data_IF_738908488620
#
_entry.id   IF_738908488620
#
_cell.length_a   1.000
_cell.length_b   1.000
_cell.length_c   1.000
_cell.angle_alpha   90.00
_cell.angle_beta   90.00
_cell.angle_gamma   90.00
#
_symmetry.space_group_name_H-M   'P 1'
#
loop_
_entity.id
_entity.type
_entity.pdbx_description
1 polymer ?
#
# COMPACT_ATOMS: atom_id res chain seq x y z
N UNK A 1 -10.10 38.33 15.00
CA UNK A 1 -8.94 37.17 15.24
C UNK A 1 -8.53 37.16 14.06
N UNK A 2 -6.86 37.38 14.18
CA UNK A 2 -6.41 36.70 12.85
C UNK A 2 -6.23 35.46 12.49
N UNK A 3 -6.88 35.04 11.87
CA UNK A 3 -6.34 33.39 11.39
C UNK A 3 -4.99 33.90 10.48
N UNK A 4 -4.00 33.73 11.52
CA UNK A 4 -2.70 33.31 10.51
C UNK A 4 -3.22 31.75 10.09
N UNK A 5 -3.03 32.13 8.39
CA UNK A 5 -2.55 30.82 7.20
C UNK A 5 -1.83 30.32 7.66
N UNK A 6 -2.11 29.06 8.11
CA UNK A 6 -1.15 27.72 8.19
C UNK A 6 -1.10 28.02 6.81
N UNK A 7 0.24 28.54 6.35
CA UNK A 7 0.98 28.13 5.28
C UNK A 7 0.88 26.72 4.84
N UNK A 8 0.26 25.68 3.91
CA UNK A 8 -0.03 24.79 4.12
C UNK A 8 1.80 23.79 3.23
N UNK A 9 2.03 23.13 4.13
CA UNK A 9 3.49 22.57 3.64
C UNK A 9 3.21 22.07 1.94
N UNK A 10 4.17 22.22 1.32
CA UNK A 10 4.01 21.66 0.06
C UNK A 10 5.72 20.62 -0.23
N UNK A 11 5.81 20.14 -1.13
CA UNK A 11 7.01 18.92 -1.99
C UNK A 11 7.84 20.18 -2.41
N UNK A 12 9.02 20.00 -2.52
CA UNK A 12 9.73 20.61 -3.17
C UNK A 12 9.48 20.88 -4.87
N UNK A 13 8.89 19.65 -5.42
CA UNK A 13 8.91 19.30 -6.63
C UNK A 13 8.10 18.04 -7.07
N UNK A 14 8.76 18.30 -8.55
CA UNK A 14 7.90 16.70 -9.25
C UNK A 14 8.73 15.16 -8.73
N UNK A 15 10.32 15.72 -8.31
CA UNK A 15 11.02 14.50 -7.91
C UNK A 15 10.78 14.33 -6.25
N UNK A 16 9.99 14.96 -5.51
CA UNK A 16 9.65 15.00 -4.37
C UNK A 16 8.22 14.14 -4.37
N UNK A 17 7.25 14.90 -4.74
CA UNK A 17 5.99 14.36 -4.99
C UNK A 17 5.77 12.82 -5.75
N UNK A 18 6.72 12.75 -6.66
CA UNK A 18 6.59 11.42 -7.30
C UNK A 18 7.49 10.49 -6.53
N UNK A 19 8.57 10.27 -5.97
CA UNK A 19 9.13 9.79 -4.67
C UNK A 19 8.57 9.33 -3.46
N UNK A 20 7.53 10.36 -2.90
CA UNK A 20 6.97 10.15 -1.61
C UNK A 20 5.23 9.39 -1.85
N UNK A 21 4.58 9.65 -3.23
CA UNK A 21 3.86 9.12 -3.49
C UNK A 21 3.99 7.51 -4.02
N UNK A 22 5.16 7.39 -4.69
CA UNK A 22 5.49 5.94 -5.40
C UNK A 22 5.82 4.85 -4.03
N UNK A 23 6.70 5.76 -3.02
CA UNK A 23 6.67 5.33 -1.71
C UNK A 23 5.60 4.83 -0.74
N UNK A 24 4.38 5.65 -1.08
CA UNK A 24 2.90 5.11 -0.52
C UNK A 24 2.62 4.14 -0.93
N UNK A 25 2.45 4.19 -3.10
CA UNK A 25 1.92 2.83 -3.14
C UNK A 25 2.71 1.54 -3.17
N UNK A 26 4.22 1.73 -3.04
CA UNK A 26 5.50 0.45 -2.85
C UNK A 26 5.07 0.31 -1.54
N UNK A 27 4.51 -0.94 -1.11
CA UNK A 27 4.11 -1.49 0.06
C UNK A 27 4.38 -3.00 0.61
N UNK A 28 3.99 -3.24 1.61
CA UNK A 28 4.02 -4.94 1.93
C UNK A 28 3.06 -5.78 0.72
N UNK A 29 1.91 -4.84 0.33
CA UNK A 29 1.47 -5.49 -0.99
C UNK A 29 2.03 -5.76 -2.01
N UNK A 30 3.06 -5.23 -2.88
CA UNK A 30 3.80 -5.54 -3.94
C UNK A 30 4.37 -6.69 -3.51
N UNK A 31 5.70 -6.78 -2.41
CA UNK A 31 6.54 -7.78 -2.21
C UNK A 31 5.80 -9.05 -1.79
N UNK A 32 4.41 -9.04 -1.11
CA UNK A 32 3.60 -10.79 -0.44
C UNK A 32 2.98 -11.17 -1.55
N UNK A 33 2.00 -9.87 -1.57
CA UNK A 33 0.74 -10.21 -1.45
C UNK A 33 0.57 -10.31 -3.07
N UNK A 34 1.17 -9.33 -4.33
CA UNK A 34 1.31 -9.95 -5.57
C UNK A 34 1.51 -10.77 -6.16
N UNK A 35 2.89 -11.19 -5.64
CA UNK A 35 3.57 -12.27 -5.88
C UNK A 35 2.52 -13.69 -5.56
N UNK A 36 2.22 -14.14 -4.72
CA UNK A 36 1.31 -14.95 -4.37
C UNK A 36 0.03 -14.98 -4.92
N UNK A 37 -0.69 -13.49 -5.34
CA UNK A 37 -1.82 -13.72 -6.34
C UNK A 37 -1.24 -13.82 -7.61
N UNK A 38 -0.19 -13.40 -8.38
CA UNK A 38 0.34 -13.81 -9.48
C UNK A 38 0.08 -15.22 -9.34
N UNK A 39 0.93 -15.86 -8.29
CA UNK A 39 1.00 -17.59 -8.65
C UNK A 39 -0.33 -18.13 -8.87
N UNK A 40 -1.05 -17.70 -7.61
CA UNK A 40 -2.31 -18.59 -7.66
C UNK A 40 -3.52 -18.19 -8.76
N UNK A 41 -3.07 -17.25 -9.28
CA UNK A 41 -4.24 -17.02 -10.20
C UNK A 41 -3.80 -16.63 -11.47
N UNK A 42 -2.83 -18.24 -11.78
CA UNK A 42 -2.26 -17.87 -13.68
C UNK A 42 -0.97 -17.18 -13.96
N UNK A 43 -0.28 -16.80 -13.07
CA UNK A 43 1.06 -16.32 -13.32
C UNK A 43 1.02 -15.29 -14.42
N UNK A 44 1.66 -15.25 -15.30
CA UNK A 44 1.83 -14.26 -16.31
C UNK A 44 0.47 -13.93 -17.36
N UNK A 45 -0.89 -14.27 -17.15
CA UNK A 45 -1.94 -13.42 -17.73
C UNK A 45 -2.53 -13.25 -16.66
N UNK A 46 -2.38 -13.53 -14.98
CA UNK A 46 -2.66 -12.09 -13.95
C UNK A 46 -1.67 -10.97 -14.31
N UNK A 47 -0.75 -11.23 -14.46
CA UNK A 47 0.20 -9.97 -14.43
C UNK A 47 0.10 -9.02 -15.98
N UNK A 48 -0.23 -9.67 -16.97
CA UNK A 48 -0.93 -8.37 -18.12
C UNK A 48 -1.95 -8.19 -17.66
N UNK A 49 -3.23 -9.17 -16.71
CA UNK A 49 -3.96 -8.04 -16.52
C UNK A 49 -4.01 -7.22 -15.45
N UNK A 50 -3.61 -7.38 -14.35
CA UNK A 50 -2.50 -6.26 -13.42
C UNK A 50 -2.32 -5.31 -14.29
N UNK A 51 -1.10 -5.23 -15.42
CA UNK A 51 -0.43 -3.79 -16.08
C UNK A 51 -1.94 -2.85 -16.94
N UNK A 52 -2.98 -3.99 -17.17
CA UNK A 52 -4.04 -3.31 -17.90
C UNK A 52 -4.57 -2.45 -17.04
N UNK A 53 -5.10 -2.85 -15.77
CA UNK A 53 -5.87 -2.45 -14.65
C UNK A 53 -4.63 -1.31 -14.38
N UNK A 54 -3.38 -1.29 -13.97
CA UNK A 54 -2.95 -0.39 -13.36
C UNK A 54 -2.89 0.67 -14.57
N UNK A 55 -2.80 0.89 -15.89
CA UNK A 55 -3.02 1.65 -16.44
C UNK A 55 -4.00 2.13 -17.35
N UNK A 56 -4.85 1.72 -16.57
CA UNK A 56 -6.49 2.68 -16.83
C UNK A 56 -7.35 2.60 -15.33
N UNK A 57 -7.72 1.48 -14.67
CA UNK A 57 -8.09 1.94 -13.20
C UNK A 57 -7.34 2.63 -12.38
N UNK A 58 -6.19 2.04 -12.08
CA UNK A 58 -5.13 3.06 -11.09
C UNK A 58 -4.86 4.17 -11.88
N UNK A 59 -4.44 4.35 -12.72
CA UNK A 59 -4.51 5.46 -13.71
C UNK A 59 -5.06 6.84 -13.27
N UNK A 60 -6.44 6.85 -13.48
CA UNK A 60 -8.01 7.25 -13.29
C UNK A 60 -7.78 7.70 -12.00
N UNK A 61 -7.70 6.35 -11.07
CA UNK A 61 -7.88 7.09 -9.55
C UNK A 61 -6.87 8.28 -9.05
N UNK A 62 -5.35 7.94 -9.16
CA UNK A 62 -4.75 8.36 -8.72
C UNK A 62 -4.59 10.10 -9.69
N UNK A 63 -4.97 9.89 -10.84
CA UNK A 63 -5.52 11.25 -10.80
C UNK A 63 -6.38 11.91 -10.29
N UNK A 64 -7.78 11.62 -10.50
CA UNK A 64 -8.91 11.85 -9.44
C UNK A 64 -8.33 12.36 -8.24
N UNK A 65 -8.44 11.77 -7.36
CA UNK A 65 -7.69 11.62 -6.11
C UNK A 65 -6.19 12.79 -6.21
N UNK A 66 -5.41 12.33 -6.89
CA UNK A 66 -4.47 13.97 -6.61
C UNK A 66 -5.02 15.61 -7.23
N UNK A 67 -5.98 15.33 -8.34
CA UNK A 67 -7.02 16.46 -8.71
C UNK A 67 -7.22 17.23 -7.70
N UNK A 68 -8.14 16.92 -6.69
CA UNK A 68 -8.88 16.90 -5.95
C UNK A 68 -8.00 17.78 -4.72
N UNK A 69 -6.73 17.15 -4.33
CA UNK A 69 -6.20 17.33 -3.24
C UNK A 69 -5.47 18.56 -3.73
N UNK A 70 -5.32 19.06 -4.78
CA UNK A 70 -4.36 20.26 -5.25
C UNK A 70 -5.49 21.47 -5.40
N UNK A 71 -6.60 20.84 -6.31
CA UNK A 71 -7.45 21.71 -6.33
C UNK A 71 -7.76 22.53 -5.11
N UNK A 72 -8.06 21.80 -4.02
CA UNK A 72 -8.82 22.47 -3.00
C UNK A 72 -8.16 22.66 -2.22
N UNK A 73 -6.17 22.03 -2.15
CA UNK A 73 -5.25 22.58 -0.95
C UNK A 73 -5.16 21.80 0.58
N UNK A 74 -6.06 20.57 0.77
CA UNK A 74 -6.94 20.71 2.01
C UNK A 74 -7.17 18.91 1.82
N UNK A 75 -6.69 18.23 2.94
CA UNK A 75 -7.30 16.72 3.32
C UNK A 75 -8.36 16.16 2.71
N UNK A 76 -8.67 15.16 2.90
CA UNK A 76 -10.06 14.44 2.90
C UNK A 76 -10.86 15.21 2.84
N UNK A 77 -11.15 15.43 4.03
CA UNK A 77 -12.46 15.42 4.91
C UNK A 77 -12.83 17.29 4.21
N UNK A 78 -11.66 17.97 4.55
CA UNK A 78 -11.93 19.68 3.25
C UNK A 78 -11.89 19.77 2.24
N UNK A 79 -11.43 18.67 1.25
CA UNK A 79 -11.55 18.89 0.11
C UNK A 79 -12.74 18.37 0.08
N UNK A 80 -13.22 17.52 0.05
CA UNK A 80 -14.89 17.23 0.03
C UNK A 80 -15.90 18.46 0.51
N UNK A 81 -15.34 18.81 1.12
CA UNK A 81 -16.39 19.83 2.08
C UNK A 81 -16.50 21.16 0.95
N UNK A 82 -15.27 20.78 0.48
CA UNK A 82 -15.21 22.58 -0.71
C UNK A 82 -15.73 22.50 -2.02
N UNK A 83 -16.37 21.19 -2.36
CA UNK A 83 -17.27 21.39 -3.28
C UNK A 83 -19.12 21.10 -2.68
N UNK A 84 -19.23 21.28 -1.61
CA UNK A 84 -20.50 21.43 -0.94
C UNK A 84 -20.54 21.22 0.62
N UNK A 85 -21.53 20.99 1.23
CA UNK A 85 -22.20 21.10 2.51
C UNK A 85 -23.33 19.63 2.49
N UNK A 86 -23.54 18.98 1.22
CA UNK A 86 -24.15 17.61 1.50
C UNK A 86 -23.93 16.87 2.24
N UNK A 87 -24.81 15.91 3.13
CA UNK A 87 -24.03 14.60 3.88
C UNK A 87 -23.59 13.83 3.19
N UNK A 88 -23.73 13.41 2.15
CA UNK A 88 -23.13 12.57 1.24
C UNK A 88 -21.40 12.94 1.34
N UNK A 89 -21.23 14.14 1.17
CA UNK A 89 -19.81 14.45 0.20
C UNK A 89 -19.44 14.44 1.92
N UNK A 90 -19.98 14.66 3.04
CA UNK A 90 -19.30 14.81 4.33
C UNK A 90 -18.79 13.40 4.38
N UNK A 91 -19.61 12.50 4.40
CA UNK A 91 -19.24 11.03 4.35
C UNK A 91 -18.17 10.41 3.19
N UNK A 92 -18.01 10.77 2.68
CA UNK A 92 -17.25 10.84 1.36
C UNK A 92 -15.65 11.50 1.78
N UNK A 93 -15.85 12.55 2.43
CA UNK A 93 -14.76 12.87 3.59
C UNK A 93 -13.74 12.28 4.22
N UNK A 94 -14.69 11.91 5.39
CA UNK A 94 -14.49 11.35 6.35
C UNK A 94 -13.91 9.63 6.39
N UNK A 95 -14.72 8.92 5.15
CA UNK A 95 -14.30 7.76 5.00
C UNK A 95 -12.83 7.82 4.65
N UNK A 96 -12.86 8.22 3.67
CA UNK A 96 -11.36 8.50 3.31
C UNK A 96 -10.06 9.06 4.30
N UNK A 97 -10.74 9.58 5.41
CA UNK A 97 -9.62 10.25 6.14
C UNK A 97 -9.81 9.08 7.32
N UNK A 98 -10.46 8.35 7.43
CA UNK A 98 -10.47 7.18 8.77
C UNK A 98 -9.85 6.04 8.45
N UNK A 99 -10.09 5.48 7.13
CA UNK A 99 -9.07 4.46 6.61
C UNK A 99 -8.09 4.36 6.75
N UNK A 100 -6.99 5.50 7.12
CA UNK A 100 -5.45 5.62 7.37
C UNK A 100 -5.56 5.80 8.83
N UNK A 101 -6.08 6.03 9.93
CA UNK A 101 -6.38 6.69 11.02
C UNK A 101 -6.34 4.70 11.46
N UNK A 102 -6.93 3.78 11.17
CA UNK A 102 -7.28 2.45 11.17
C UNK A 102 -6.27 1.32 10.77
N UNK A 103 -5.77 1.72 9.47
CA UNK A 103 -4.79 1.01 8.72
C UNK A 103 -3.23 1.22 9.57
N UNK A 104 -2.91 2.36 10.07
CA UNK A 104 -1.92 2.62 10.41
C UNK A 104 -1.45 2.01 11.65
N UNK A 105 -2.51 1.49 12.83
CA UNK A 105 -1.73 1.03 13.37
C UNK A 105 -1.43 -0.74 13.51
N UNK A 106 -2.66 -1.55 12.77
CA UNK A 106 -2.54 -3.18 12.63
C UNK A 106 -1.08 -2.92 11.40
N UNK A 107 -0.68 -1.85 10.85
CA UNK A 107 0.08 -2.01 9.93
C UNK A 107 1.55 -1.67 10.56
N UNK A 108 1.63 -0.82 11.42
CA UNK A 108 2.60 -0.93 11.98
C UNK A 108 3.32 -2.37 13.01
N UNK A 109 2.17 -2.90 13.13
CA UNK A 109 2.90 -4.12 13.81
C UNK A 109 3.36 -5.17 13.03
N UNK A 110 2.61 -5.27 11.57
CA UNK A 110 3.33 -6.09 10.48
C UNK A 110 4.53 -5.14 10.17
N UNK A 111 4.78 -4.06 10.14
CA UNK A 111 6.67 -3.38 10.32
C UNK A 111 7.17 -3.82 11.26
N UNK A 112 6.91 -3.99 12.49
CA UNK A 112 7.22 -4.41 13.71
C UNK A 112 7.50 -5.93 14.01
N UNK A 113 6.55 -6.87 12.83
CA UNK A 113 7.78 -8.04 12.71
C UNK A 113 9.21 -8.01 11.61
N UNK A 114 8.77 -7.23 10.47
CA UNK A 114 9.82 -6.66 9.75
C UNK A 114 11.16 -6.41 10.98
N UNK A 115 11.03 -6.22 11.34
CA UNK A 115 11.91 -5.13 12.58
C UNK A 115 12.64 -6.67 12.99
N UNK A 116 12.19 -7.28 13.56
CA UNK A 116 12.21 -8.53 14.47
C UNK A 116 13.11 -9.81 13.22
N UNK A 117 12.65 -9.72 12.23
CA UNK A 117 13.10 -10.74 11.13
C UNK A 117 14.67 -9.94 10.49
N UNK A 118 14.62 -9.01 10.19
CA UNK A 118 15.73 -8.01 9.94
C UNK A 118 16.78 -8.25 10.58
N UNK A 119 16.56 -8.00 11.97
CA UNK A 119 17.66 -7.78 13.23
C UNK A 119 18.00 -8.98 13.77
N UNK A 120 17.63 -10.02 13.63
CA UNK A 120 18.01 -11.71 13.02
C UNK A 120 18.91 -12.20 12.26
N UNK A 121 18.55 -12.02 10.79
CA UNK A 121 19.32 -11.42 9.61
C UNK A 121 20.10 -11.01 9.50
N UNK A 122 20.71 -9.87 10.53
CA UNK A 122 21.66 -8.95 10.46
C UNK A 122 22.73 -9.27 11.90
N UNK A 123 22.00 -10.34 12.71
CA UNK A 123 22.50 -11.37 13.96
C UNK A 123 23.29 -12.45 13.29
N UNK A 124 23.19 -12.72 12.01
CA UNK A 124 23.09 -14.10 11.35
C UNK A 124 22.62 -14.79 11.98
N UNK A 125 21.29 -14.94 12.07
CA UNK A 125 20.63 -15.88 12.73
C UNK A 125 19.64 -16.42 12.27
N UNK A 126 19.91 -15.98 10.66
CA UNK A 126 18.98 -16.47 9.77
C UNK A 126 18.14 -18.01 9.32
N UNK A 127 19.06 -18.87 9.86
CA UNK A 127 18.88 -20.25 10.35
C UNK A 127 17.47 -20.13 11.35
N UNK A 128 17.50 -19.40 12.52
CA UNK A 128 16.82 -19.53 13.36
C UNK A 128 15.10 -19.04 12.78
N UNK A 129 15.34 -18.14 12.07
CA UNK A 129 13.66 -17.57 11.71
C UNK A 129 13.22 -19.16 10.55
N UNK A 130 13.84 -19.27 9.78
CA UNK A 130 13.56 -20.73 8.78
C UNK A 130 12.94 -21.79 9.62
N UNK A 131 13.44 -21.54 11.13
CA UNK A 131 12.71 -22.92 11.77
C UNK A 131 11.30 -22.96 11.85
N UNK A 132 10.58 -24.18 11.47
CA UNK A 132 9.28 -24.57 11.72
C UNK A 132 8.87 -23.75 13.26
N UNK A 133 7.61 -23.00 13.15
CA UNK A 133 7.29 -22.28 14.34
C UNK A 133 7.66 -21.45 15.25
N UNK A 134 9.06 -20.70 14.45
CA UNK A 134 9.08 -19.59 14.75
C UNK A 134 8.41 -18.10 14.72
N UNK A 135 7.57 -17.95 13.24
CA UNK A 135 7.26 -17.09 13.47
C UNK A 135 5.97 -17.54 14.20
N UNK A 136 5.27 -17.94 14.59
CA UNK A 136 4.06 -18.10 15.85
C UNK A 136 4.49 -18.71 16.87
N UNK A 137 5.64 -18.73 17.21
CA UNK A 137 6.36 -18.43 18.82
C UNK A 137 6.40 -17.06 19.34
N UNK A 138 6.82 -16.48 18.03
CA UNK A 138 7.41 -14.41 18.12
C UNK A 138 5.82 -13.84 17.94
N UNK A 139 4.74 -14.17 17.42
CA UNK A 139 3.87 -13.29 17.63
C UNK A 139 2.77 -13.65 18.85
N UNK A 140 2.99 -14.72 19.18
CA UNK A 140 2.44 -15.18 20.40
C UNK A 140 3.02 -14.48 21.86
N UNK A 141 4.71 -14.50 21.49
CA UNK A 141 4.63 -13.96 22.74
C UNK A 141 4.81 -12.36 22.67
N UNK A 142 3.76 -12.05 23.57
CA UNK A 142 3.27 -10.18 23.79
C UNK A 142 4.58 -9.37 23.39
N UNK A 143 5.31 -9.95 24.53
CA UNK A 143 6.30 -8.64 25.37
C UNK A 143 6.97 -8.31 24.13
N UNK A 144 7.51 -9.26 23.00
CA UNK A 144 8.38 -9.53 22.05
C UNK A 144 8.15 -8.98 20.61
N UNK A 145 6.47 -9.63 20.58
CA UNK A 145 6.04 -8.67 19.02
C UNK A 145 5.50 -6.97 20.15
N UNK A 146 4.99 -6.70 21.36
CA UNK A 146 4.77 -5.39 21.02
C UNK A 146 5.92 -4.36 21.40
N UNK A 147 7.17 -4.93 21.09
CA UNK A 147 8.50 -4.29 21.35
C UNK A 147 8.64 -3.93 19.84
N UNK A 148 8.78 -4.74 19.31
CA UNK A 148 8.95 -4.51 17.84
C UNK A 148 8.19 -3.93 17.30
N UNK A 149 6.74 -3.79 17.46
CA UNK A 149 5.30 -2.81 17.16
C UNK A 149 5.74 -1.82 17.37
N UNK A 150 6.36 -1.63 18.47
CA UNK A 150 6.72 -0.12 19.25
C UNK A 150 7.83 0.76 18.53
N UNK A 151 8.84 -0.10 17.94
CA UNK A 151 10.21 0.34 17.65
C UNK A 151 9.54 0.96 15.64
N UNK A 152 8.95 0.03 15.63
CA UNK A 152 8.48 0.55 13.71
C UNK A 152 7.62 2.28 13.98
N UNK A 153 7.16 2.16 15.02
CA UNK A 153 5.60 2.62 15.31
C UNK A 153 6.44 3.82 15.43
N UNK A 154 7.85 4.10 16.56
CA UNK A 154 8.33 5.37 16.73
C UNK A 154 9.08 6.24 15.90
N UNK A 155 9.94 5.07 14.47
CA UNK A 155 10.66 5.45 13.80
C UNK A 155 9.90 5.96 12.16
N UNK A 156 8.42 5.74 12.23
CA UNK A 156 7.23 6.05 11.57
C UNK A 156 7.01 7.58 11.97
N UNK A 157 6.73 7.93 13.62
CA UNK A 157 6.62 8.89 14.01
C UNK A 157 7.43 10.16 14.02
N UNK A 158 9.06 9.87 13.97
CA UNK A 158 9.90 10.36 14.09
C UNK A 158 10.40 10.93 12.84
N UNK A 159 9.52 10.41 11.50
CA UNK A 159 9.71 11.15 10.45
C UNK A 159 8.47 11.99 10.17
N UNK A 160 7.93 12.05 10.40
CA UNK A 160 6.10 12.40 10.98
C UNK A 160 6.58 13.74 11.20
N UNK A 161 7.02 13.45 12.65
CA UNK A 161 7.42 15.03 13.54
C UNK A 161 7.88 16.11 12.50
N UNK A 162 9.10 15.19 12.26
CA UNK A 162 9.92 16.12 11.00
C UNK A 162 9.43 16.84 9.72
N UNK A 163 8.09 16.76 9.58
CA UNK A 163 7.36 17.57 8.67
C UNK A 163 7.50 16.70 7.60
N UNK A 164 6.52 17.52 6.12
CA UNK A 164 6.65 17.08 4.70
C UNK A 164 8.22 16.70 4.04
N UNK A 165 8.39 18.36 4.17
CA UNK A 165 9.84 18.84 2.76
C UNK A 165 11.25 17.65 3.80
N UNK A 166 11.42 17.79 4.71
CA UNK A 166 12.51 17.53 5.20
C UNK A 166 12.48 16.05 6.52
N UNK A 167 11.18 15.60 6.43
CA UNK A 167 10.80 14.20 6.66
C UNK A 167 10.40 13.06 5.72
N UNK A 168 9.15 13.26 5.46
CA UNK A 168 9.32 12.07 4.41
C UNK A 168 9.42 12.47 2.72
N UNK A 169 9.78 13.53 2.80
CA UNK A 169 9.84 13.87 1.03
C UNK A 169 11.56 13.46 0.77
N UNK A 170 12.28 14.11 2.23
CA UNK A 170 13.79 13.29 2.63
C UNK A 170 13.98 11.86 2.47
N UNK A 171 13.29 11.65 3.18
CA UNK A 171 12.97 9.71 3.74
C UNK A 171 12.92 8.95 2.07
N UNK A 172 12.11 9.62 1.78
CA UNK A 172 11.33 8.87 0.58
C UNK A 172 12.27 9.26 -0.61
N UNK A 173 13.15 10.74 -0.56
CA UNK A 173 14.28 10.04 -2.13
C UNK A 173 15.86 9.72 -1.56
N UNK A 174 15.57 8.85 -0.36
CA UNK A 174 16.26 8.36 -0.02
C UNK A 174 16.58 6.48 0.20
N UNK A 175 15.37 6.27 0.19
CA UNK A 175 14.92 4.76 0.68
C UNK A 175 14.35 4.30 -1.36
N UNK A 176 13.42 5.20 -1.28
CA UNK A 176 13.09 4.38 -2.93
C UNK A 176 14.11 4.39 -4.19
N UNK A 177 15.46 4.80 -3.99
CA UNK A 177 16.44 4.52 -5.14
C UNK A 177 17.23 3.16 -4.51
N UNK A 178 17.65 2.87 -3.38
CA UNK A 178 17.82 2.13 -1.92
C UNK A 178 17.18 1.03 -2.59
N UNK A 179 16.00 0.74 -2.10
CA UNK A 179 14.71 -0.03 -2.35
C UNK A 179 14.85 -0.77 -3.89
N UNK A 180 14.77 0.02 -5.24
CA UNK A 180 14.95 -0.39 -6.27
C UNK A 180 16.16 -1.02 -6.93
N UNK A 181 17.21 -0.44 -6.22
CA UNK A 181 18.52 -1.41 -6.52
C UNK A 181 18.78 -2.74 -5.70
N UNK A 182 18.00 -2.49 -4.85
CA UNK A 182 18.05 -4.11 -3.82
C UNK A 182 16.99 -4.61 -4.38
N UNK A 183 15.47 -4.35 -5.03
CA UNK A 183 14.82 -5.09 -6.01
C UNK A 183 15.64 -6.06 -6.89
N UNK A 184 16.14 -4.89 -7.73
CA UNK A 184 17.23 -5.61 -8.80
C UNK A 184 17.75 -6.64 -8.49
N UNK A 185 18.91 -6.60 -7.19
CA UNK A 185 20.00 -7.59 -6.96
C UNK A 185 19.35 -8.67 -6.59
N UNK A 186 18.67 -8.58 -5.99
CA UNK A 186 17.68 -9.82 -5.64
C UNK A 186 16.95 -10.41 -6.58
N UNK A 187 16.33 -9.94 -7.16
CA UNK A 187 15.47 -10.74 -8.54
C UNK A 187 16.57 -10.86 -9.24
N UNK A 188 17.63 -10.62 -9.72
CA UNK A 188 18.80 -11.40 -10.65
C UNK A 188 19.52 -12.45 -9.58
N UNK A 189 20.00 -12.38 -8.45
CA UNK A 189 20.09 -13.71 -7.59
C UNK A 189 18.92 -14.70 -7.54
N UNK A 190 17.73 -14.60 -7.30
CA UNK A 190 17.02 -15.41 -7.55
C UNK A 190 16.63 -16.04 -8.88
N UNK A 191 16.30 -15.23 -10.12
CA UNK A 191 16.52 -15.88 -11.40
C UNK A 191 17.68 -16.88 -12.01
N UNK A 192 18.63 -16.48 -11.23
CA UNK A 192 20.05 -17.20 -11.83
C UNK A 192 19.78 -18.72 -10.79
N UNK A 193 18.88 -18.73 -10.08
CA UNK A 193 19.60 -19.96 -9.11
C UNK A 193 18.39 -21.43 -9.94
N UNK A 194 19.31 -22.50 -9.86
CA UNK A 194 19.10 -23.90 -10.67
C UNK A 194 17.36 -24.04 -10.34
N UNK A 195 16.43 -24.27 -11.29
CA UNK A 195 15.35 -24.48 -11.64
C UNK A 195 14.72 -23.48 -11.12
N UNK A 196 15.09 -22.11 -11.06
CA UNK A 196 14.38 -21.16 -10.99
C UNK A 196 13.64 -20.34 -12.39
N UNK A 197 13.73 -20.69 -13.52
CA UNK A 197 13.90 -20.70 -15.33
C UNK A 197 11.98 -21.32 -15.30
N UNK A 198 11.72 -22.14 -14.88
CA UNK A 198 10.38 -22.39 -15.12
C UNK A 198 8.85 -21.34 -14.10
N UNK A 199 9.87 -20.71 -12.80
CA UNK A 199 9.06 -19.88 -12.09
C UNK A 199 9.13 -18.64 -13.29
N UNK A 200 9.84 -17.92 -13.56
CA UNK A 200 10.28 -16.53 -14.53
C UNK A 200 9.48 -17.39 -15.89
N UNK A 201 9.31 -18.26 -16.30
CA UNK A 201 8.31 -19.02 -17.33
C UNK A 201 6.66 -18.55 -16.97
N UNK A 202 6.78 -19.06 -15.97
CA UNK A 202 5.31 -18.81 -15.16
C UNK A 202 4.89 -17.93 -15.01
N UNK A 203 5.58 -16.77 -14.08
CA UNK A 203 5.56 -15.76 -14.22
C UNK A 203 5.40 -14.57 -15.19
N UNK A 204 6.18 -14.64 -16.40
CA UNK A 204 6.16 -13.86 -17.45
C UNK A 204 5.29 -13.94 -18.76
N UNK A 205 5.53 -15.15 -19.36
CA UNK A 205 4.52 -15.08 -20.02
C UNK A 205 3.19 -15.62 -19.84
N UNK A 206 2.35 -14.86 -20.41
CA UNK A 206 0.57 -15.05 -20.14
C UNK A 206 0.41 -16.50 -21.18
N UNK A 207 -0.41 -17.37 -20.13
CA UNK A 207 -1.44 -18.73 -20.54
C UNK A 207 -2.52 -18.32 -20.61
N UNK A 208 -3.36 -18.01 -21.58
CA UNK A 208 -4.80 -18.03 -21.01
C UNK A 208 -5.23 -19.20 -20.99
N UNK A 209 -4.71 -20.35 -20.51
CA UNK A 209 -5.42 -21.72 -20.28
C UNK A 209 -5.74 -21.31 -18.27
N UNK A 210 -4.86 -20.61 -17.77
CA UNK A 210 -4.50 -20.15 -16.85
C UNK A 210 -5.64 -19.25 -16.44
N UNK A 211 -6.32 -18.64 -17.17
CA UNK A 211 -7.27 -17.56 -17.00
C UNK A 211 -8.67 -18.40 -16.35
N UNK A 212 -8.95 -17.45 -15.52
CA UNK A 212 -10.58 -17.75 -14.60
C UNK A 212 -10.85 -15.98 -14.52
N UNK A 213 -12.06 -15.77 -14.47
CA UNK A 213 -12.42 -14.53 -13.78
C UNK A 213 -12.17 -14.10 -12.21
N UNK A 214 -12.01 -15.18 -11.81
CA UNK A 214 -10.92 -14.68 -10.30
C UNK A 214 -9.88 -13.98 -10.30
N UNK A 215 -9.34 -14.62 -11.63
CA UNK A 215 -8.24 -13.90 -12.03
C UNK A 215 -8.09 -12.12 -11.99
N UNK A 216 -8.87 -11.83 -12.69
CA UNK A 216 -9.64 -10.08 -13.17
C UNK A 216 -9.61 -9.31 -11.77
N UNK A 217 -10.66 -10.56 -10.65
CA UNK A 217 -10.98 -9.68 -9.84
C UNK A 217 -10.42 -9.95 -8.44
N UNK A 218 -9.03 -10.52 -8.89
CA UNK A 218 -8.45 -10.60 -7.45
C UNK A 218 -6.90 -9.44 -8.29
N UNK A 219 -6.85 -9.35 -9.37
CA UNK A 219 -5.75 -8.22 -9.83
C UNK A 219 -6.68 -7.20 -9.71
N UNK A 220 -7.85 -6.70 -9.94
CA UNK A 220 -8.45 -5.78 -9.30
C UNK A 220 -8.28 -5.22 -7.56
N UNK A 221 -8.32 -6.23 -7.03
CA UNK A 221 -8.31 -6.08 -5.68
C UNK A 221 -6.83 -5.75 -5.34
N UNK A 222 -5.50 -6.60 -5.87
CA UNK A 222 -4.63 -6.36 -5.74
C UNK A 222 -3.99 -5.00 -6.08
N UNK A 223 -4.43 -4.33 -7.18
CA UNK A 223 -3.91 -3.13 -7.73
C UNK A 223 -4.81 -1.57 -7.02
N UNK A 224 -6.36 -2.20 -6.30
CA UNK A 224 -7.04 -1.22 -5.90
C UNK A 224 -5.99 -1.06 -4.46
N UNK A 225 -5.69 -2.14 -3.92
CA UNK A 225 -4.41 -1.91 -2.74
C UNK A 225 -2.78 -1.32 -2.99
N UNK A 226 -2.32 -1.87 -3.71
CA UNK A 226 -1.14 -1.30 -4.03
C UNK A 226 -1.01 0.27 -4.21
N UNK A 227 -1.82 0.72 -4.79
CA UNK A 227 -1.60 1.94 -5.83
C UNK A 227 -2.19 3.30 -4.20
N UNK A 228 -2.50 2.46 -3.19
CA UNK A 228 -3.00 3.32 -2.17
C UNK A 228 -3.88 4.21 -2.72
N UNK A 229 -5.28 3.61 -3.46
CA UNK A 229 -5.93 4.10 -3.76
C UNK A 229 -7.10 4.35 -2.70
N UNK A 230 -8.31 5.33 -2.68
CA UNK A 230 -9.29 5.46 -1.73
C UNK A 230 -8.45 5.25 -0.35
N UNK A 231 -7.59 5.87 0.13
CA UNK A 231 -6.86 6.06 1.59
C UNK A 231 -6.73 7.34 1.58
N UNK A 232 -7.51 8.21 1.47
CA UNK A 232 -6.50 9.87 1.83
C UNK A 232 -5.33 10.14 1.24
N UNK A 233 -4.73 9.41 0.93
CA UNK A 233 -2.91 9.31 0.81
C UNK A 233 -3.18 10.34 -0.65
N UNK A 234 -3.55 10.26 -1.58
CA UNK A 234 -3.22 10.76 -3.01
C UNK A 234 -3.94 12.09 -3.20
N UNK A 235 -5.22 12.74 -2.12
CA UNK A 235 -5.72 13.72 -1.82
C UNK A 235 -4.63 14.76 -0.91
N UNK A 236 -4.26 13.76 0.04
CA UNK A 236 -3.43 14.66 0.99
C UNK A 236 -2.60 15.25 -0.03
N UNK A 237 -1.57 14.07 -0.12
CA UNK A 237 -0.12 14.33 -0.91
C UNK A 237 -0.42 15.00 -2.33
N UNK A 238 -1.51 15.23 -3.00
CA UNK A 238 -2.10 15.96 -4.19
C UNK A 238 -2.16 17.74 -3.53
N UNK A 239 -2.63 17.53 -2.64
CA UNK A 239 -2.97 19.13 -1.42
C UNK A 239 -1.53 19.57 -1.04
N UNK A 240 0.03 18.83 -1.52
CA UNK A 240 1.24 19.16 -0.90
C UNK A 240 1.87 19.46 -2.91
N UNK A 241 1.25 19.16 -3.46
CA UNK A 241 1.56 19.22 -4.96
C UNK A 241 1.60 21.14 -5.55
N UNK A 242 2.87 21.43 -5.90
CA UNK A 242 2.55 23.01 -6.67
C UNK A 242 1.98 22.39 -8.25
N UNK A 243 1.50 24.17 -8.60
CA UNK A 243 0.48 24.34 -9.35
C UNK A 243 1.26 23.39 -11.04
N UNK A 244 2.91 24.23 -10.90
CA UNK A 244 3.53 24.00 -11.78
C UNK A 244 4.00 22.10 -12.54
N UNK A 245 3.68 21.93 -11.76
CA UNK A 245 3.93 20.08 -11.26
C UNK A 245 3.04 19.49 -11.98
N UNK A 246 3.45 18.72 -13.25
CA UNK A 246 2.23 18.02 -13.97
C UNK A 246 1.44 16.91 -13.09
N UNK A 247 0.51 16.54 -12.98
CA UNK A 247 -0.36 15.46 -12.62
C UNK A 247 -0.17 14.64 -13.39
N UNK A 248 -0.35 14.33 -15.12
CA UNK A 248 -0.46 13.28 -15.32
C UNK A 248 0.86 12.83 -15.87
N UNK A 249 2.16 13.15 -15.66
CA UNK A 249 3.72 12.73 -15.72
C UNK A 249 3.76 11.96 -14.56
N UNK A 250 3.08 13.10 -13.27
CA UNK A 250 3.35 12.80 -11.93
C UNK A 250 2.66 11.27 -12.07
N UNK A 251 1.58 11.58 -12.02
CA UNK A 251 0.81 9.91 -11.86
C UNK A 251 1.26 8.67 -13.18
N UNK A 252 1.33 9.03 -14.16
CA UNK A 252 2.16 7.85 -14.85
C UNK A 252 4.05 7.59 -13.96
N UNK A 253 4.35 7.94 -13.46
CA UNK A 253 5.74 7.91 -12.85
C UNK A 253 5.19 6.91 -11.37
N UNK A 254 4.72 6.99 -10.97
CA UNK A 254 4.07 6.35 -10.02
C UNK A 254 3.50 5.47 -10.32
N UNK A 255 2.48 4.63 -11.60
CA UNK A 255 2.08 3.88 -11.90
C UNK A 255 3.52 2.67 -12.37
N UNK A 256 4.27 3.51 -13.02
CA UNK A 256 5.69 2.99 -13.39
C UNK A 256 6.13 2.66 -12.80
N UNK A 257 6.55 3.21 -11.51
CA UNK A 257 7.06 2.41 -10.00
C UNK A 257 6.50 1.56 -9.48
N UNK A 258 5.61 1.53 -9.31
CA UNK A 258 4.70 0.32 -8.31
C UNK A 258 4.45 -0.63 -8.96
N UNK A 259 4.51 -0.96 -10.77
CA UNK A 259 4.49 -1.74 -11.24
C UNK A 259 5.32 -2.58 -11.42
N UNK A 260 6.54 -1.49 -11.36
CA UNK A 260 7.82 -2.11 -11.80
C UNK A 260 8.46 -3.00 -10.34
N UNK A 261 8.29 -2.27 -9.38
CA UNK A 261 8.41 -3.03 -8.21
C UNK A 261 7.41 -4.50 -8.25
N UNK A 262 6.30 -4.24 -8.49
CA UNK A 262 5.36 -5.32 -8.60
C UNK A 262 6.15 -6.74 -9.07
N UNK A 263 6.38 -5.96 -10.13
CA UNK A 263 7.50 -7.32 -11.07
C UNK A 263 8.20 -7.55 -10.43
N UNK A 264 9.32 -7.28 -10.52
CA UNK A 264 10.36 -7.58 -9.68
C UNK A 264 10.18 -8.21 -7.82
N UNK A 265 9.00 -7.59 -7.64
CA UNK A 265 8.65 -8.48 -6.61
C UNK A 265 8.43 -10.51 -6.77
N UNK A 266 7.67 -9.98 -7.97
CA UNK A 266 7.30 -11.14 -8.77
C UNK A 266 8.74 -11.93 -9.22
N UNK A 267 9.64 -11.33 -9.66
CA UNK A 267 10.67 -12.05 -9.73
C UNK A 267 11.65 -12.48 -8.81
N UNK A 268 11.77 -11.59 -7.72
CA UNK A 268 12.14 -11.91 -6.09
C UNK A 268 12.10 -13.33 -5.61
N UNK A 269 10.44 -13.35 -6.02
CA UNK A 269 9.88 -14.59 -4.74
C UNK A 269 9.80 -15.66 -5.48
N UNK A 270 8.73 -15.62 -6.82
CA UNK A 270 8.16 -16.77 -7.56
C UNK A 270 9.55 -17.79 -8.11
N UNK A 271 10.13 -17.33 -8.94
CA UNK A 271 11.47 -17.93 -9.16
C UNK A 271 12.37 -18.76 -7.93
N UNK A 272 12.44 -18.25 -6.95
CA UNK A 272 13.11 -18.69 -5.56
C UNK A 272 12.14 -19.99 -5.14
N UNK A 273 10.42 -19.56 -5.12
CA UNK A 273 9.89 -20.79 -4.23
C UNK A 273 9.76 -21.68 -5.07
N UNK A 274 9.89 -21.48 -6.66
CA UNK A 274 9.51 -22.52 -7.67
C UNK A 274 10.79 -23.51 -7.71
N UNK A 275 12.65 -23.00 -7.63
CA UNK A 275 13.24 -23.63 -7.10
C UNK A 275 13.55 -24.17 -6.09
N UNK A 276 13.07 -23.87 -4.94
CA UNK A 276 12.94 -24.63 -3.71
C UNK A 276 11.86 -25.81 -3.08
N UNK A 277 10.34 -25.78 -4.70
CA UNK A 277 9.47 -26.54 -4.14
C UNK A 277 9.59 -26.74 -5.64
N UNK A 278 10.79 -27.57 -6.35
CA UNK A 278 10.51 -28.45 -7.23
C UNK A 278 9.50 -27.83 -8.45
N UNK A 279 8.95 -26.71 -8.27
CA UNK A 279 8.19 -26.78 -9.20
C UNK A 279 6.93 -25.94 -8.79
N UNK A 280 6.58 -26.40 -7.47
CA UNK A 280 4.77 -26.14 -6.85
C UNK A 280 4.52 -25.00 -6.73
N UNK A 281 3.24 -24.53 -7.87
CA UNK A 281 3.26 -22.96 -7.23
C UNK A 281 2.13 -23.16 -5.92
N UNK A 282 1.97 -24.27 -5.25
CA UNK A 282 1.64 -24.32 -4.22
C UNK A 282 1.94 -24.11 -2.42
N UNK A 283 3.29 -23.88 -3.11
CA UNK A 283 4.28 -23.28 -1.72
C UNK A 283 4.49 -22.48 -1.62
N UNK A 284 3.58 -21.67 -2.64
CA UNK A 284 3.16 -19.74 -2.24
C UNK A 284 2.25 -19.46 -1.12
N UNK A 285 2.42 -19.27 -0.45
CA UNK A 285 1.45 -19.47 0.94
C UNK A 285 1.02 -18.02 0.77
N UNK A 286 -0.55 -17.79 1.15
CA UNK A 286 -1.04 -16.46 1.48
C UNK A 286 -0.36 -15.86 2.69
N UNK A 287 -0.72 -14.46 2.28
CA UNK A 287 -0.81 -13.87 3.25
C UNK A 287 1.44 -13.68 4.09
N UNK A 288 0.87 -13.11 5.47
CA UNK A 288 2.03 -13.02 6.08
C UNK A 288 2.88 -14.67 6.08
N UNK A 289 2.58 -15.37 6.29
CA UNK A 289 2.90 -16.45 6.05
C UNK A 289 4.13 -17.30 5.12
N UNK A 290 4.14 -16.06 3.66
CA UNK A 290 5.04 -16.09 2.59
C UNK A 290 6.24 -15.52 3.22
N UNK A 291 6.18 -14.40 3.51
CA UNK A 291 7.21 -13.18 3.98
C UNK A 291 7.79 -14.07 5.27
N UNK A 292 7.15 -14.64 6.05
CA UNK A 292 7.73 -14.77 7.75
C UNK A 292 7.99 -15.98 7.62
N UNK A 293 7.58 -17.35 6.66
CA UNK A 293 7.72 -18.37 7.07
C UNK A 293 8.14 -19.29 5.36
N UNK A 294 7.84 -18.87 4.71
CA UNK A 294 8.41 -19.85 3.51
C UNK A 294 9.88 -18.64 3.19
N UNK A 295 9.65 -17.72 3.09
CA UNK A 295 10.97 -16.92 2.33
C UNK A 295 12.53 -17.39 2.99
N UNK A 296 12.12 -17.08 4.41
CA UNK A 296 13.26 -17.48 5.10
C UNK A 296 13.58 -18.86 5.01
N UNK A 297 12.64 -19.90 4.58
CA UNK A 297 13.00 -21.45 4.51
C UNK A 297 13.68 -21.79 2.90
N UNK A 298 13.22 -20.88 2.24
CA UNK A 298 14.02 -20.43 1.17
C UNK A 298 15.34 -20.02 0.72
N UNK A 299 15.40 -19.01 1.69
CA UNK A 299 16.64 -18.17 1.76
C UNK A 299 17.92 -19.08 3.00
N UNK A 300 17.40 -20.00 3.64
CA UNK A 300 18.24 -21.04 4.03
C UNK A 300 18.68 -21.95 3.58
N UNK A 301 18.17 -22.15 2.67
CA UNK A 301 18.44 -23.31 1.45
C UNK A 301 19.18 -22.59 0.77
N UNK A 302 19.53 -21.63 0.57
CA UNK A 302 20.19 -21.11 -0.81
C UNK A 302 21.63 -20.57 -0.18
N UNK A 303 22.64 -20.76 -1.16
CA UNK A 303 23.93 -20.05 -0.84
C UNK A 303 23.96 -18.54 -0.88
N UNK A 304 24.44 -17.83 0.52
CA UNK A 304 24.36 -16.39 0.89
C UNK A 304 23.26 -15.92 1.35
N UNK A 305 22.31 -17.32 1.97
CA UNK A 305 21.08 -16.66 2.49
C UNK A 305 21.00 -15.50 3.37
N UNK A 306 21.67 -15.88 4.05
CA UNK A 306 22.26 -14.70 5.20
C UNK A 306 22.24 -13.29 4.67
N UNK A 307 22.92 -13.62 4.10
CA UNK A 307 23.01 -11.65 3.64
C UNK A 307 21.91 -11.35 2.57
N UNK A 308 21.26 -12.04 1.79
CA UNK A 308 19.97 -12.39 0.93
C UNK A 308 19.30 -12.14 1.36
N UNK A 309 18.82 -12.39 2.58
CA UNK A 309 17.92 -12.29 3.38
C UNK A 309 18.13 -11.06 4.18
N UNK A 310 18.97 -10.54 4.62
CA UNK A 310 19.50 -9.09 5.18
C UNK A 310 18.66 -8.37 4.08
N UNK A 311 19.29 -8.05 3.11
CA UNK A 311 19.46 -7.35 2.25
C UNK A 311 17.45 -7.35 1.59
N UNK A 312 16.80 -8.23 1.64
CA UNK A 312 15.57 -8.55 1.32
C UNK A 312 14.44 -8.02 2.86
N UNK A 313 14.86 -8.24 3.74
CA UNK A 313 14.18 -7.06 4.83
C UNK A 313 15.10 -5.80 5.17
N UNK A 314 15.95 -5.23 4.31
CA UNK A 314 15.49 -4.05 4.81
C UNK A 314 15.16 -3.78 3.17
N UNK A 315 15.04 -4.02 2.57
CA UNK A 315 13.94 -3.62 1.20
C UNK A 315 12.92 -3.16 1.69
N UNK A 316 12.30 -4.93 2.84
CA UNK A 316 10.54 -4.56 2.96
C UNK A 316 10.33 -3.49 4.33
N UNK A 317 11.78 -3.35 5.46
CA UNK A 317 11.43 -2.74 5.90
C UNK A 317 11.43 -0.93 5.76
N UNK A 318 11.97 -0.39 4.62
CA UNK A 318 11.80 0.48 3.62
C UNK A 318 10.26 0.86 2.80
N UNK A 319 10.00 -0.39 2.26
CA UNK A 319 8.58 -0.58 1.73
C UNK A 319 7.89 -0.44 2.78
N UNK A 320 7.45 -0.92 3.87
CA UNK A 320 6.83 -1.14 4.93
C UNK A 320 6.79 0.32 5.90
N UNK A 321 8.20 0.97 5.68
CA UNK A 321 7.99 2.48 6.32
C UNK A 321 7.71 3.55 5.28
N UNK A 322 7.80 3.84 3.90
CA UNK A 322 7.61 4.55 3.53
C UNK A 322 6.08 4.47 3.22
N UNK A 323 5.20 3.38 3.29
CA UNK A 323 3.71 3.24 2.89
C UNK A 323 3.26 3.89 4.74
N UNK A 324 3.59 3.89 5.80
CA UNK A 324 3.16 4.01 7.06
C UNK A 324 3.67 5.36 7.01
N UNK A 325 4.36 5.93 6.70
CA UNK A 325 4.61 7.15 6.95
C UNK A 325 3.50 7.80 5.78
N UNK A 326 3.02 7.94 4.84
CA UNK A 326 1.92 8.39 3.84
C UNK A 326 0.43 7.74 4.46
N UNK A 327 0.35 7.03 4.85
CA UNK A 327 -1.04 6.84 5.88
C UNK A 327 -1.18 7.88 6.79
N UNK A 328 0.09 7.98 7.76
CA UNK A 328 0.07 8.84 8.96
C UNK A 328 -0.31 10.11 8.79
N UNK A 329 0.57 10.47 7.54
CA UNK A 329 0.61 11.83 7.21
C UNK A 329 -0.80 12.32 6.48
N UNK A 330 -1.42 11.27 5.74
CA UNK A 330 -2.99 11.48 5.70
C UNK A 330 -4.11 11.87 6.84
N UNK A 331 -3.76 10.73 7.57
CA UNK A 331 -4.43 10.98 9.47
C UNK A 331 -3.98 12.52 9.93
N UNK A 332 -2.76 12.65 9.96
CA UNK A 332 -2.28 13.95 11.08
C UNK A 332 -2.92 15.25 10.34
N UNK A 333 -2.37 15.27 8.86
CA UNK A 333 -3.42 16.31 7.95
C UNK A 333 -4.74 16.57 7.99
N UNK A 334 -5.25 15.34 8.37
CA UNK A 334 -7.27 15.57 8.38
C UNK A 334 -7.26 15.93 10.08
N UNK A 335 -6.10 16.34 10.60
CA UNK A 335 -6.49 16.53 12.24
C UNK A 335 -6.20 18.24 11.82
N UNK A 336 -5.16 18.31 11.54
CA UNK A 336 -4.66 19.56 11.25
C UNK A 336 -5.77 20.04 10.66
N UNK A 337 -6.63 19.75 9.57
CA UNK A 337 -7.63 20.73 8.93
C UNK A 337 -8.54 20.62 9.18
N UNK A 338 -8.81 19.92 10.28
CA UNK A 338 -10.75 20.19 10.45
C UNK A 338 -10.78 20.40 12.25
N UNK A 339 -9.42 19.74 13.10
CA UNK A 339 -9.83 21.18 14.24
C UNK A 339 -8.54 21.83 15.01
N UNK A 340 -7.57 22.23 13.33
CA UNK A 340 -7.03 23.12 13.47
C UNK A 340 -5.76 23.36 14.41
N UNK A 341 -5.24 21.90 14.36
CA UNK A 341 -4.58 21.23 15.67
C UNK A 341 -2.77 21.57 14.83
N UNK A 342 -2.00 22.28 15.61
CA UNK A 342 -0.63 22.07 15.67
C UNK A 342 0.02 20.31 15.29
N UNK A 343 0.86 20.52 14.13
CA UNK A 343 1.64 19.38 13.56
C UNK A 343 1.39 18.83 14.69
N UNK A 344 2.22 18.95 15.59
CA UNK A 344 2.90 18.33 17.34
C UNK A 344 1.66 17.66 17.40
N UNK A 345 0.69 18.38 18.06
CA UNK A 345 -0.27 17.97 18.88
C UNK A 345 -1.19 16.84 17.74
N UNK A 346 -1.43 17.00 16.46
CA UNK A 346 -1.82 15.87 15.58
C UNK A 346 -1.18 14.88 15.54
N UNK A 347 0.19 14.87 15.36
CA UNK A 347 1.13 13.62 15.26
C UNK A 347 1.58 13.03 16.42
N UNK A 348 1.32 13.31 17.85
CA UNK A 348 0.57 12.67 18.98
C UNK A 348 0.01 12.23 19.18
N UNK A 349 -1.60 12.87 18.87
CA UNK A 349 -2.73 11.82 19.09
C UNK A 349 -2.77 10.44 18.25
N UNK A 350 -2.23 10.75 16.92
CA UNK A 350 -2.31 9.82 15.98
C UNK A 350 -1.18 8.85 16.27
N UNK A 351 -0.04 8.99 17.10
CA UNK A 351 0.82 8.43 17.87
C UNK A 351 -0.02 7.57 19.25
N UNK A 352 -0.64 8.23 19.76
CA UNK A 352 -1.75 7.74 20.69
C UNK A 352 -2.44 6.35 20.07
N UNK A 353 -3.43 6.88 19.26
CA UNK A 353 -4.14 5.98 18.40
C UNK A 353 -3.47 4.86 17.84
N UNK A 354 -2.65 4.92 17.17
CA UNK A 354 -1.32 3.38 16.73
C UNK A 354 -0.89 3.23 18.24
N UNK A 355 -0.92 3.52 19.17
CA UNK A 355 -0.38 2.12 19.75
C UNK A 355 -1.40 2.16 20.78
N UNK A 356 -2.82 2.44 20.95
CA UNK A 356 -3.86 2.10 21.72
C UNK A 356 -4.59 0.78 20.21
N UNK A 357 -4.24 0.39 19.43
CA UNK A 357 -4.85 0.30 18.50
C UNK A 357 -4.22 -0.89 17.37
N UNK A 358 -2.98 -0.71 17.72
CA UNK A 358 -1.93 -1.45 17.00
C UNK A 358 -1.40 -2.39 18.17
N UNK A 359 -1.56 -1.90 19.69
CA UNK A 359 -1.33 -2.78 21.17
C UNK A 359 -2.49 -4.29 20.92
N UNK A 360 -4.02 -3.45 20.52
CA UNK A 360 -4.68 -4.29 20.68
C UNK A 360 -4.79 -5.61 19.18
N UNK A 361 -3.85 -5.24 18.24
CA UNK A 361 -3.72 -5.92 16.90
C UNK A 361 -2.33 -6.76 17.56
N UNK A 362 -1.55 -6.64 18.22
CA UNK A 362 0.24 -7.54 18.11
C UNK A 362 -0.37 -8.21 19.16
N UNK A 363 -1.04 -7.73 20.42
CA UNK A 363 -1.71 -8.75 21.12
C UNK A 363 -2.75 -10.00 21.15
N UNK A 364 -3.32 -9.65 19.79
CA UNK A 364 -4.35 -10.39 19.39
C UNK A 364 -3.71 -11.86 19.01
N UNK A 365 -2.82 -11.94 18.51
CA UNK A 365 -2.06 -13.30 18.47
C UNK A 365 -1.66 -14.27 19.50
N UNK A 366 -1.12 -13.34 21.20
CA UNK A 366 -0.95 -13.91 22.11
C UNK A 366 -1.66 -13.57 23.18
N UNK A 367 -1.67 -12.40 24.66
CA UNK A 367 -2.74 -12.68 25.49
C UNK A 367 -3.90 -12.50 25.06
N UNK A 368 -4.23 -11.83 24.28
CA UNK A 368 -5.41 -11.69 23.44
C UNK A 368 -5.85 -12.79 22.66
N UNK A 369 -5.52 -13.86 22.34
CA UNK A 369 -5.75 -14.75 21.08
C UNK A 369 -7.05 -14.89 21.37
N UNK A 370 -8.23 -15.57 22.84
CA UNK A 370 -9.30 -15.80 22.79
C UNK A 370 -10.07 -14.35 22.05
N UNK A 371 -9.90 -13.38 22.49
CA UNK A 371 -10.63 -12.20 21.94
C UNK A 371 -11.12 -12.17 20.52
N UNK A 372 -12.15 -12.20 19.78
CA UNK A 372 -12.06 -12.04 18.32
C UNK A 372 -13.58 -11.43 18.52
N UNK A 373 -13.44 -10.61 16.86
CA UNK A 373 -14.45 -9.82 16.64
C UNK A 373 -14.86 -10.62 15.13
N UNK A 374 -16.34 -10.78 15.21
CA UNK A 374 -16.94 -11.81 13.84
C UNK A 374 -16.05 -13.01 13.50
N UNK A 375 -15.71 -13.46 14.74
CA UNK A 375 -14.14 -14.82 14.56
C UNK A 375 -12.96 -14.41 13.98
N UNK A 376 -12.74 -13.44 13.56
CA UNK A 376 -11.39 -12.50 13.39
C UNK A 376 -10.48 -12.33 14.34
N UNK A 377 -9.49 -11.87 14.30
CA UNK A 377 -8.51 -11.46 15.34
C UNK A 377 -8.07 -10.14 14.84
N UNK A 378 -7.88 -9.22 15.90
CA UNK A 378 -7.77 -7.78 15.93
C UNK A 378 -7.25 -7.06 14.70
N UNK A 379 -6.49 -7.68 13.84
CA UNK A 379 -5.31 -7.63 13.33
C UNK A 379 -6.03 -7.49 11.77
N UNK A 380 -6.78 -9.19 11.65
CA UNK A 380 -7.61 -9.07 10.66
C UNK A 380 -8.83 -8.84 10.30
N UNK A 381 -9.03 -8.53 11.54
CA UNK A 381 -10.89 -7.50 11.55
C UNK A 381 -10.51 -6.20 11.22
N UNK A 382 -9.49 -5.29 11.24
CA UNK A 382 -9.18 -4.19 10.72
C UNK A 382 -8.63 -3.94 9.23
N UNK A 383 -7.80 -5.06 8.97
CA UNK A 383 -7.50 -4.91 7.76
C UNK A 383 -9.15 -5.30 6.90
N UNK A 384 -9.55 -6.52 7.35
CA UNK A 384 -11.19 -6.40 6.45
C UNK A 384 -11.76 -5.49 6.24
N UNK A 385 -12.24 -4.84 7.65
CA UNK A 385 -13.22 -3.29 7.47
C UNK A 385 -12.37 -2.38 7.06
N UNK A 386 -11.34 -2.11 6.37
CA UNK A 386 -10.45 -1.00 6.04
C UNK A 386 -10.54 -1.62 4.66
N UNK A 387 -9.84 -2.70 4.00
CA UNK A 387 -9.52 -2.73 3.04
C UNK A 387 -10.44 -4.06 1.87
N UNK A 388 -11.32 -4.71 2.68
CA UNK A 388 -12.32 -5.46 2.06
C UNK A 388 -13.93 -4.13 2.08
N UNK A 389 -13.90 -3.48 2.72
CA UNK A 389 -15.49 -2.61 3.19
C UNK A 389 -15.22 -1.25 3.08
N UNK A 390 -14.25 -0.94 3.57
CA UNK A 390 -14.66 0.89 3.49
C UNK A 390 -13.81 1.43 2.06
N UNK A 391 -12.73 1.02 1.61
CA UNK A 391 -11.78 1.44 0.47
C UNK A 391 -12.87 1.07 -1.04
N UNK A 392 -13.61 0.47 -0.75
CA UNK A 392 -14.56 0.42 -1.89
C UNK A 392 -15.18 1.25 -2.11
N UNK A 393 -15.87 1.57 -0.61
CA UNK A 393 -17.40 2.34 -0.56
C UNK A 393 -16.21 3.90 -1.67
N UNK A 394 -15.16 4.50 -0.10
CA UNK A 394 -14.73 5.35 -0.42
C UNK A 394 -14.13 5.42 -2.13
N UNK A 395 -13.50 4.80 -2.76
CA UNK A 395 -13.11 4.74 -4.33
C UNK A 395 -15.09 5.27 -4.88
N UNK A 396 -16.08 4.57 -4.59
CA UNK A 396 -17.23 4.65 -5.09
C UNK A 396 -17.63 6.32 -5.01
N UNK A 397 -17.25 6.95 -3.62
CA UNK A 397 -17.65 7.85 -3.47
C UNK A 397 -16.50 8.52 -4.17
N UNK A 398 -15.46 8.95 -4.19
CA UNK A 398 -14.45 9.80 -5.23
C UNK A 398 -15.11 9.64 -6.09
N UNK A 399 -14.80 8.19 -6.83
CA UNK A 399 -15.86 8.61 -8.23
C UNK A 399 -17.13 9.22 -8.17
N UNK A 400 -17.72 9.61 -7.68
CA UNK A 400 -19.31 9.92 -7.43
C UNK A 400 -19.24 11.72 -7.47
N UNK A 401 -17.90 12.02 -6.83
CA UNK A 401 -17.78 13.15 -6.43
C UNK A 401 -16.89 13.85 -7.98
N UNK A 402 -15.92 13.06 -8.47
CA UNK A 402 -15.43 13.35 -9.54
C UNK A 402 -16.77 13.91 -11.09
N UNK A 403 -17.36 12.79 -11.17
CA UNK A 403 -18.26 12.36 -11.80
C UNK A 403 -19.57 13.57 -11.94
N UNK A 404 -19.86 14.09 -11.11
CA UNK A 404 -21.28 13.89 -10.95
C UNK A 404 -21.14 15.53 -9.86
N UNK A 405 -20.18 16.07 -9.23
CA UNK A 405 -20.33 16.79 -8.17
C UNK A 405 -19.45 17.98 -8.78
N UNK A 406 -18.20 17.82 -9.68
CA UNK A 406 -16.87 18.76 -9.40
C UNK A 406 -17.27 18.41 -11.16
N UNK A 407 -17.33 17.64 -11.38
CA UNK A 407 -17.34 17.00 -13.32
C UNK A 407 -16.18 17.16 -13.88
N UNK A 408 -16.08 16.20 -14.74
CA UNK A 408 -14.72 15.88 -15.12
C UNK A 408 -14.17 16.78 -15.95
N UNK A 409 -14.92 17.95 -16.74
CA UNK A 409 -14.21 18.94 -17.11
C UNK A 409 -13.00 19.68 -16.80
N UNK A 410 -13.79 20.13 -14.95
CA UNK A 410 -13.07 20.86 -13.89
C UNK A 410 -11.74 20.13 -13.79
N UNK A 411 -11.71 18.74 -13.98
CA UNK A 411 -11.09 17.75 -13.59
C UNK A 411 -9.52 17.78 -14.86
N UNK A 412 -10.24 18.05 -15.68
CA UNK A 412 -9.15 18.23 -17.10
C UNK A 412 -8.19 19.74 -17.14
N UNK A 413 -9.25 20.56 -16.48
CA UNK A 413 -8.69 21.70 -16.50
C UNK A 413 -7.81 22.06 -15.36
N UNK A 414 -7.85 21.00 -14.49
CA UNK A 414 -6.53 20.89 -13.26
C UNK A 414 -4.95 20.55 -13.82
N UNK A 415 -5.79 18.81 -14.34
CA UNK A 415 -4.50 18.71 -15.33
C UNK A 415 -4.10 19.07 -16.34
N UNK A 416 -4.35 20.20 -16.88
CA UNK A 416 -3.77 20.80 -18.08
C UNK A 416 -2.98 22.19 -17.28
N UNK A 417 -3.22 22.65 -15.85
CA UNK A 417 -2.82 23.66 -15.38
C UNK A 417 -1.33 24.21 -15.37
N UNK A 418 -0.68 23.00 -15.64
CA UNK A 418 1.04 23.11 -16.54
C UNK A 418 1.09 23.20 -17.66
N UNK A 419 0.50 23.34 -18.35
CA UNK A 419 0.01 23.85 -20.34
C UNK A 419 0.27 22.70 -21.00
N UNK A 420 0.41 21.91 -20.15
CA UNK A 420 0.43 20.42 -21.16
C UNK A 420 -0.82 19.41 -21.49
N UNK A 421 -1.36 18.88 -22.59
CA UNK A 421 -2.30 18.03 -22.83
C UNK A 421 -2.22 16.81 -22.27
N UNK A 422 -4.08 16.77 -21.45
CA UNK A 422 -4.71 15.54 -20.93
C UNK A 422 -4.26 14.34 -21.99
N UNK A 423 -3.34 13.50 -21.89
CA UNK A 423 -3.56 12.61 -23.10
C UNK A 423 -4.14 11.45 -22.94
N UNK A 424 -4.31 11.22 -21.67
CA UNK A 424 -5.38 9.67 -21.36
C UNK A 424 -6.48 10.32 -20.83
N UNK A 425 -7.08 11.56 -21.36
CA UNK A 425 -8.66 11.81 -21.29
C UNK A 425 -9.97 11.20 -21.53
N UNK A 426 -9.88 10.63 -22.72
CA UNK A 426 -10.91 10.09 -23.16
C UNK A 426 -10.77 8.58 -22.45
N UNK A 427 -10.21 7.70 -21.67
CA UNK A 427 -9.69 6.67 -20.63
C UNK A 427 -10.30 7.10 -19.45
N UNK A 428 -9.37 8.06 -18.96
CA UNK A 428 -9.82 8.91 -17.80
C UNK A 428 -11.56 9.06 -17.56
N UNK A 429 -12.13 9.56 -18.41
CA UNK A 429 -13.80 10.00 -19.13
C UNK A 429 -14.74 8.51 -18.52
N UNK A 430 -14.53 7.22 -19.63
CA UNK A 430 -14.66 6.11 -19.18
C UNK A 430 -15.14 5.96 -17.72
N UNK A 431 -13.25 5.62 -17.64
CA UNK A 431 -13.51 5.12 -16.27
C UNK A 431 -13.77 5.28 -15.02
N UNK A 432 -13.85 7.19 -14.63
CA UNK A 432 -14.20 7.53 -13.60
C UNK A 432 -15.71 7.44 -13.70
N UNK A 433 -16.21 7.50 -14.75
CA UNK A 433 -18.09 7.37 -15.02
C UNK A 433 -18.54 6.34 -14.74
N UNK A 434 -18.28 5.26 -15.31
CA UNK A 434 -19.23 3.85 -15.49
C UNK A 434 -17.90 2.81 -14.95
N UNK A 435 -17.04 2.35 -14.89
CA UNK A 435 -15.53 1.13 -14.97
C UNK A 435 -14.96 1.40 -13.68
N UNK A 436 -14.36 2.30 -13.08
CA UNK A 436 -14.31 2.85 -11.50
C UNK A 436 -15.09 2.57 -10.48
N UNK A 437 -16.32 3.06 -10.69
CA UNK A 437 -17.42 2.71 -9.69
C UNK A 437 -17.90 1.14 -9.80
N UNK A 438 -18.08 0.89 -11.02
CA UNK A 438 -18.52 -0.55 -11.33
C UNK A 438 -17.45 -1.38 -10.48
N UNK A 439 -15.98 -1.19 -10.61
CA UNK A 439 -15.18 -2.36 -10.47
C UNK A 439 -14.79 -2.06 -8.88
N UNK A 440 -14.90 -1.22 -8.23
CA UNK A 440 -15.00 -1.21 -6.65
C UNK A 440 -16.53 -1.47 -6.34
N UNK A 441 -17.76 -1.50 -6.52
CA UNK A 441 -18.39 -2.43 -6.35
C UNK A 441 -18.56 -3.85 -6.07
N UNK A 442 -18.16 -4.49 -7.31
CA UNK A 442 -17.10 -6.11 -7.66
C UNK A 442 -16.10 -6.15 -6.50
N UNK A 443 -15.96 -5.59 -6.43
CA UNK A 443 -14.64 -5.57 -5.06
C UNK A 443 -15.30 -5.71 -3.38
N UNK A 444 -16.00 -4.68 -3.59
CA UNK A 444 -16.82 -4.80 -2.22
C UNK A 444 -17.55 -6.15 -2.46
N UNK A 445 -18.27 -6.33 -3.15
CA UNK A 445 -19.40 -7.51 -2.98
C UNK A 445 -18.73 -8.71 -2.95
N UNK A 446 -17.70 -8.93 -3.54
CA UNK A 446 -16.59 -9.81 -3.74
C UNK A 446 -16.06 -10.73 -2.10
N UNK A 447 -15.37 -9.64 -1.81
CA UNK A 447 -14.47 -9.11 -0.46
C UNK A 447 -15.36 -9.44 0.72
N UNK A 448 -16.47 -9.37 0.90
CA UNK A 448 -17.69 -9.60 1.81
C UNK A 448 -18.03 -10.67 1.33
N UNK A 449 -18.31 -11.57 0.19
CA UNK A 449 -18.84 -12.80 0.19
C UNK A 449 -17.59 -13.56 0.94
N UNK A 450 -16.19 -13.45 0.07
CA UNK A 450 -15.08 -14.07 1.22
C UNK A 450 -14.80 -14.10 2.02
N UNK A 451 -15.58 -12.86 3.14
CA UNK A 451 -15.22 -12.93 4.95
C UNK A 451 -16.38 -14.01 5.17
N UNK A 452 -17.12 -14.17 4.03
CA UNK A 452 -18.32 -14.97 4.74
C UNK A 452 -18.48 -16.50 3.99
N UNK A 453 -17.03 -16.77 3.56
CA UNK A 453 -17.33 -18.19 2.69
C UNK A 453 -18.13 -18.42 1.97
N UNK A 454 -18.95 -17.85 1.33
CA UNK A 454 -19.40 -17.92 0.38
C UNK A 454 -18.42 -18.11 -1.20
N UNK A 455 -17.53 -17.29 -1.39
CA UNK A 455 -16.56 -17.22 -2.23
C UNK A 455 -15.33 -17.81 -1.50
N UNK A 456 -14.07 -18.49 -2.49
CA UNK A 456 -12.99 -18.52 -1.80
C UNK A 456 -12.04 -17.77 -3.14
N UNK A 457 -11.11 -16.63 -1.96
CA UNK A 457 -10.63 -15.76 -2.95
C UNK A 457 -8.99 -15.93 -2.72
#
# INVERSE_FOLDING_TARGET
MNQSEHKRSSFSGKIGFVLSAAGASVGLGNIWRFPYLAAKYGGGIFLLIYIILAMTFGYTMIVAETSIGRMTGKSPVGAYKSFGNKPALRFGGWINAIIPILIVPYYSVIGGWVVKYLAEYVLGQGHLVAADGYFSSFISNGLSSELCFLIFAAMTLAIIFAGVENGIERVSKIMMPILVVLSLVISVYSVTRPGALEGVKYFLVPNVKNFSWMTVVTAMGQMFYSLSIAMGILITFGSYMKKEVSIEDSTRNVEVFDTAIAIMAGLMIIPAVFAFSSGDPSALKAGPALMFITIPKVFDSMGLGTVIGSAFFVLVLFAALTSSIALTESAVSTLQDELGWSRNKATSMIGVSMVLLGSLSSLGYGPLANVTIIGMQFLDFFDFLTNSVMMPIAAIASCILVSRVIGVERIAQEVTLDGRPFRRRKIFNAMIRFLCPFFAAIILISSIANAFGLISM
#
